data_IF_265510859006
#
_entry.id   IF_265510859006
#
_cell.length_a   1.000
_cell.length_b   1.000
_cell.length_c   1.000
_cell.angle_alpha   90.00
_cell.angle_beta   90.00
_cell.angle_gamma   90.00
#
_symmetry.space_group_name_H-M   'P 1'
#
loop_
_entity.id
_entity.type
_entity.pdbx_description
1 polymer ?
#
# COMPACT_ATOMS: atom_id res chain seq x y z
N UNK A 1 11.43 4.08 -9.49
CA UNK A 1 11.81 3.02 -9.12
C UNK A 1 12.40 2.95 -7.46
N UNK A 2 12.15 1.93 -6.85
CA UNK A 2 12.33 2.39 -5.51
C UNK A 2 13.99 1.83 -4.95
N UNK A 3 14.30 2.70 -4.13
CA UNK A 3 15.73 2.52 -3.50
C UNK A 3 16.02 1.10 -3.07
N UNK A 4 16.68 -0.10 -3.54
CA UNK A 4 17.26 -0.86 -2.84
C UNK A 4 17.78 -1.19 -1.96
N UNK A 5 18.10 -0.01 -1.51
CA UNK A 5 18.65 0.09 0.11
C UNK A 5 18.51 0.18 0.86
N UNK A 6 16.97 1.11 0.61
CA UNK A 6 15.95 1.80 1.75
C UNK A 6 15.17 0.29 1.99
N UNK A 7 14.77 -0.28 0.74
CA UNK A 7 13.98 -1.22 1.39
C UNK A 7 14.73 -2.74 2.00
N UNK A 8 16.23 -2.68 2.13
CA UNK A 8 16.77 -3.53 2.63
C UNK A 8 16.79 -3.46 3.94
N UNK A 9 16.60 -1.97 4.31
CA UNK A 9 16.96 -1.26 5.78
C UNK A 9 15.60 -1.77 6.24
N UNK A 10 14.58 -1.85 5.70
CA UNK A 10 13.05 -1.96 6.10
C UNK A 10 12.97 -3.24 6.10
N UNK A 11 13.23 -4.52 6.00
CA UNK A 11 13.34 -5.71 5.76
C UNK A 11 14.56 -6.17 6.41
N UNK A 12 15.07 -5.34 7.15
CA UNK A 12 16.32 -5.83 7.83
C UNK A 12 16.10 -5.04 9.39
N UNK A 13 14.64 -3.74 9.58
CA UNK A 13 14.11 -3.45 10.58
C UNK A 13 13.21 -4.59 11.45
N UNK A 14 12.81 -5.55 11.20
CA UNK A 14 12.69 -6.98 11.26
C UNK A 14 13.69 -7.71 11.76
N UNK A 15 13.89 -7.71 13.49
CA UNK A 15 15.54 -8.54 13.81
C UNK A 15 15.28 -10.02 13.69
N UNK A 16 14.40 -10.79 13.42
CA UNK A 16 14.34 -12.32 12.98
C UNK A 16 15.12 -12.31 11.69
N UNK A 17 14.80 -11.05 10.34
CA UNK A 17 15.39 -11.18 9.31
C UNK A 17 17.00 -11.07 8.93
N UNK A 18 17.66 -11.75 8.73
CA UNK A 18 19.44 -11.77 8.83
C UNK A 18 19.73 -11.29 7.54
N UNK A 19 20.76 -11.88 6.86
CA UNK A 19 21.02 -11.99 5.47
C UNK A 19 20.44 -12.37 4.48
N UNK A 20 19.73 -10.98 3.68
CA UNK A 20 19.16 -10.63 2.58
C UNK A 20 19.85 -10.66 1.64
N UNK A 21 19.67 -11.50 0.44
CA UNK A 21 20.54 -11.69 -0.73
C UNK A 21 19.96 -10.19 -1.49
N UNK A 22 21.01 -10.31 -2.66
CA UNK A 22 20.72 -8.95 -3.53
C UNK A 22 19.98 -8.85 -4.41
N UNK A 23 19.42 -10.01 -4.65
CA UNK A 23 18.55 -9.57 -6.06
C UNK A 23 16.71 -9.52 -4.81
N UNK A 24 16.78 -9.94 -3.74
CA UNK A 24 15.36 -10.02 -3.00
C UNK A 24 15.08 -8.43 -2.61
N UNK A 25 15.67 -7.40 -2.16
CA UNK A 25 15.09 -5.93 -2.18
C UNK A 25 15.01 -5.66 -3.95
N UNK A 26 15.59 -6.22 -4.96
CA UNK A 26 14.66 -5.76 -6.37
C UNK A 26 13.26 -6.32 -6.58
N UNK A 27 13.44 -7.50 -6.21
CA UNK A 27 11.97 -8.03 -6.51
C UNK A 27 10.26 -7.86 -5.42
N UNK A 28 11.17 -7.40 -4.46
CA UNK A 28 10.56 -6.73 -3.17
C UNK A 28 10.11 -5.32 -3.83
N UNK A 29 10.89 -4.52 -4.37
CA UNK A 29 10.77 -3.26 -5.06
C UNK A 29 9.98 -2.92 -6.55
N UNK A 30 9.98 -4.32 -7.45
CA UNK A 30 8.74 -4.47 -8.28
C UNK A 30 7.53 -4.54 -7.61
N UNK A 31 7.39 -5.64 -6.74
CA UNK A 31 6.00 -5.93 -5.87
C UNK A 31 5.44 -4.74 -5.37
N UNK A 32 6.78 -3.78 -4.25
CA UNK A 32 5.97 -2.77 -4.07
C UNK A 32 5.15 -1.77 -5.16
N UNK A 33 6.20 -1.85 -6.36
CA UNK A 33 5.08 -0.46 -7.21
C UNK A 33 3.83 -1.27 -7.99
N UNK A 34 3.84 -2.49 -8.18
CA UNK A 34 2.42 -3.21 -8.80
C UNK A 34 1.51 -3.02 -7.41
N UNK A 35 1.95 -3.61 -6.37
CA UNK A 35 1.02 -3.30 -4.87
C UNK A 35 0.77 -1.66 -5.05
N UNK A 36 1.17 -0.68 -5.45
CA UNK A 36 0.97 1.01 -5.03
C UNK A 36 0.09 1.44 -6.61
N UNK A 37 0.39 0.29 -7.52
CA UNK A 37 -0.48 0.83 -8.58
C UNK A 37 -1.70 0.02 -8.34
N UNK A 38 -1.88 -1.28 -8.04
CA UNK A 38 -3.63 -1.83 -7.78
C UNK A 38 -4.06 -1.24 -7.07
N UNK A 39 -3.35 -1.12 -5.41
CA UNK A 39 -4.25 0.46 -4.80
C UNK A 39 -4.39 1.09 -4.72
N UNK A 40 -3.69 2.54 -5.72
CA UNK A 40 -4.40 3.47 -6.29
C UNK A 40 -5.59 3.60 -7.32
N UNK A 41 -5.39 2.48 -8.16
CA UNK A 41 -6.15 2.37 -9.30
C UNK A 41 -7.46 2.27 -9.51
N UNK A 42 -7.72 1.01 -7.82
CA UNK A 42 -9.36 0.90 -7.12
C UNK A 42 -9.77 2.05 -6.48
N UNK A 43 -9.05 2.88 -5.89
CA UNK A 43 -8.85 3.84 -5.51
C UNK A 43 -9.68 5.42 -6.18
N UNK A 44 -8.71 5.13 -7.38
CA UNK A 44 -9.33 6.50 -8.18
C UNK A 44 -10.40 5.98 -8.66
N UNK A 45 -10.61 4.31 -8.87
CA UNK A 45 -12.69 3.89 -9.64
C UNK A 45 -13.13 4.77 -8.70
N UNK A 46 -13.05 4.40 -7.20
CA UNK A 46 -13.96 4.96 -6.35
C UNK A 46 -14.25 6.30 -6.10
N UNK A 47 -12.98 7.11 -6.58
CA UNK A 47 -13.03 8.91 -6.99
C UNK A 47 -14.00 9.13 -8.06
N UNK A 48 -13.69 8.31 -9.37
CA UNK A 48 -14.35 8.24 -10.39
C UNK A 48 -15.91 8.27 -10.18
N UNK A 49 -16.22 7.39 -9.70
CA UNK A 49 -17.53 6.97 -8.88
C UNK A 49 -18.44 7.86 -8.30
N UNK A 50 -17.97 8.70 -7.58
CA UNK A 50 -18.18 9.11 -6.78
C UNK A 50 -18.26 11.06 -7.40
N UNK A 51 -17.70 11.14 -8.83
CA UNK A 51 -17.42 12.17 -9.71
C UNK A 51 -16.04 12.93 -8.92
N UNK A 52 -15.58 12.77 -8.39
CA UNK A 52 -14.05 13.30 -7.62
C UNK A 52 -12.97 13.04 -9.27
N UNK A 53 -12.16 14.02 -8.73
CA UNK A 53 -10.53 13.95 -9.66
C UNK A 53 -9.64 13.94 -8.35
N UNK A 54 -9.91 13.36 -7.42
CA UNK A 54 -9.07 13.62 -6.55
C UNK A 54 -9.15 12.21 -5.48
N UNK A 55 -8.13 11.28 -5.49
CA UNK A 55 -8.48 9.99 -4.68
C UNK A 55 -7.96 11.06 -3.29
N UNK A 56 -8.73 10.43 -2.18
CA UNK A 56 -8.94 10.82 -0.73
C UNK A 56 -8.27 9.85 0.30
N UNK A 57 -7.88 10.09 1.41
CA UNK A 57 -7.57 8.65 2.40
C UNK A 57 -8.89 7.86 2.61
N UNK A 58 -10.07 8.32 2.67
CA UNK A 58 -11.55 7.69 2.92
C UNK A 58 -11.61 6.76 1.84
N UNK A 59 -11.13 7.03 0.64
CA UNK A 59 -11.44 6.50 -0.76
C UNK A 59 -10.25 4.94 -0.63
N UNK A 60 -8.72 4.93 -0.08
CA UNK A 60 -8.17 4.38 0.00
C UNK A 60 -8.70 3.33 1.26
N UNK A 61 -9.29 3.60 2.29
CA UNK A 61 -9.78 3.41 3.09
C UNK A 61 -10.76 2.19 2.99
N UNK A 62 -11.88 2.78 1.85
CA UNK A 62 -12.82 1.70 1.25
C UNK A 62 -12.04 0.57 0.67
N UNK A 63 -11.06 1.01 0.02
CA UNK A 63 -10.29 -0.03 -0.99
C UNK A 63 -9.85 -1.14 -0.05
N UNK A 64 -9.33 -0.57 0.92
CA UNK A 64 -8.65 -1.66 2.28
C UNK A 64 -9.32 -2.65 2.83
N UNK A 65 -10.93 -1.73 3.29
CA UNK A 65 -11.72 -2.85 4.04
C UNK A 65 -12.62 -3.35 2.99
N UNK A 66 -13.05 -3.35 2.11
CA UNK A 66 -13.58 -3.93 0.85
C UNK A 66 -13.52 -5.42 0.67
N UNK A 67 -11.82 -5.84 0.27
CA UNK A 67 -11.06 -6.91 0.23
C UNK A 67 -9.73 -7.13 1.14
N UNK A 68 -10.38 -8.95 1.40
CA UNK A 68 -9.48 -9.54 1.65
C UNK A 68 -8.14 -9.49 2.23
N UNK A 69 -7.97 -9.49 1.05
CA UNK A 69 -6.14 -9.28 0.50
C UNK A 69 -5.52 -8.23 0.54
N UNK A 70 -6.28 -7.01 1.35
CA UNK A 70 -5.85 -5.86 1.92
C UNK A 70 -6.28 -5.63 3.69
N UNK A 71 -6.50 -6.96 4.34
CA UNK A 71 -6.65 -7.08 5.26
C UNK A 71 -5.29 -6.17 6.83
N UNK A 72 -3.85 -6.43 5.88
CA UNK A 72 -2.81 -5.95 6.91
C UNK A 72 -2.41 -4.75 7.09
N UNK A 73 -3.70 -4.04 6.11
CA UNK A 73 -3.70 -2.68 6.16
C UNK A 73 -4.69 -2.04 6.86
N UNK A 74 -5.51 -3.25 7.64
CA UNK A 74 -6.54 -2.37 8.60
C UNK A 74 -6.11 -1.87 9.35
N UNK A 75 -5.43 -2.06 10.21
CA UNK A 75 -5.04 -1.30 11.40
C UNK A 75 -4.42 0.31 10.91
N UNK A 76 -3.77 0.66 10.25
CA UNK A 76 -3.25 1.88 9.31
C UNK A 76 -3.88 2.55 8.97
N UNK A 77 -5.55 2.15 8.12
CA UNK A 77 -6.22 3.00 8.09
C UNK A 77 -7.50 3.33 9.12
N UNK A 78 -7.48 2.40 9.83
CA UNK A 78 -8.03 2.32 10.90
C UNK A 78 -8.50 4.09 11.85
N UNK A 79 -7.29 4.39 11.93
CA UNK A 79 -7.04 5.78 11.46
C UNK A 79 -7.69 7.10 10.99
N UNK A 80 -7.93 6.58 9.78
CA UNK A 80 -8.65 7.47 9.07
C UNK A 80 -9.97 7.85 8.95
N UNK A 81 -10.09 8.56 9.44
CA UNK A 81 -12.09 9.19 9.67
C UNK A 81 -12.80 9.39 8.24
N UNK A 82 -14.20 8.34 8.55
CA UNK A 82 -14.37 8.35 7.66
C UNK A 82 -15.29 9.44 7.01
N UNK A 83 -15.63 9.76 5.48
CA UNK A 83 -16.25 10.76 4.49
C UNK A 83 -17.42 10.87 5.25
N UNK A 84 -17.79 12.29 6.01
CA UNK A 84 -19.52 12.37 6.02
C UNK A 84 -20.05 12.22 5.06
N UNK A 85 -20.98 11.43 4.67
CA UNK A 85 -21.90 11.34 3.67
C UNK A 85 -22.22 12.81 3.58
#
# INVERSE_FOLDING_TARGET
KFPTARIKRIMQADEEVGKVAQQTPIAVGKALELFMIQLVTKSADIAKDKGSKRVTASMLKNVVEADEQWDFLRDIVSRVENEKE
#
